data_IF_075654867523
#
_entry.id   IF_075654867523
#
_cell.length_a   1.000
_cell.length_b   1.000
_cell.length_c   1.000
_cell.angle_alpha   90.00
_cell.angle_beta   90.00
_cell.angle_gamma   90.00
#
_symmetry.space_group_name_H-M   'P 1'
#
loop_
_entity.id
_entity.type
_entity.pdbx_description
1 polymer ?
#
# COMPACT_ATOMS: atom_id res chain seq x y z
N UNK A 1 6.19 -15.51 -27.34
CA UNK A 1 4.92 -15.83 -26.54
C UNK A 1 5.10 -17.08 -25.61
N UNK A 2 5.15 -16.48 -23.92
CA UNK A 2 4.82 -17.30 -22.97
C UNK A 2 3.77 -18.03 -22.76
N UNK A 3 3.89 -18.90 -22.27
CA UNK A 3 2.49 -20.32 -22.18
C UNK A 3 1.92 -19.17 -21.50
N UNK A 4 0.72 -19.48 -21.34
CA UNK A 4 -0.76 -18.94 -20.89
C UNK A 4 -0.37 -18.96 -19.61
N UNK A 5 -0.37 -17.65 -18.44
CA UNK A 5 -0.60 -17.48 -17.70
C UNK A 5 -2.25 -16.66 -17.30
N UNK A 6 -2.84 -17.90 -17.16
CA UNK A 6 -4.09 -17.06 -16.45
C UNK A 6 -4.36 -15.61 -16.51
N UNK A 7 -5.05 -14.97 -16.88
CA UNK A 7 -5.17 -13.36 -17.36
C UNK A 7 -5.76 -13.34 -15.72
N UNK A 8 -7.05 -14.22 -15.46
CA UNK A 8 -7.87 -14.29 -14.13
C UNK A 8 -7.94 -15.61 -13.10
N UNK A 9 -7.35 -15.95 -12.31
CA UNK A 9 -7.43 -16.66 -11.35
C UNK A 9 -8.24 -16.51 -10.00
N UNK A 10 -9.01 -17.40 -9.72
CA UNK A 10 -10.04 -17.43 -8.39
C UNK A 10 -9.66 -18.59 -7.85
N UNK A 11 -9.45 -18.30 -6.13
CA UNK A 11 -9.34 -19.54 -5.38
C UNK A 11 -10.10 -19.76 -4.09
N UNK A 12 -11.00 -19.87 -4.42
CA UNK A 12 -12.11 -20.64 -3.13
C UNK A 12 -11.93 -21.00 -1.98
N UNK A 13 -11.26 -20.66 -1.03
CA UNK A 13 -10.68 -21.64 0.00
C UNK A 13 -11.63 -21.07 1.25
N UNK A 14 -11.49 -22.60 2.25
CA UNK A 14 -11.95 -22.20 3.56
C UNK A 14 -11.84 -21.46 4.56
N UNK A 15 -12.90 -20.85 5.54
CA UNK A 15 -11.92 -20.68 6.77
C UNK A 15 -11.23 -21.67 7.57
N UNK A 16 -10.01 -20.89 7.54
CA UNK A 16 -8.81 -21.97 8.42
C UNK A 16 -7.93 -22.95 7.75
N UNK A 17 -8.25 -22.53 6.05
CA UNK A 17 -7.24 -23.26 4.86
C UNK A 17 -5.73 -22.40 4.83
N UNK A 18 -5.71 -21.66 5.69
CA UNK A 18 -4.51 -20.85 5.24
C UNK A 18 -4.86 -19.77 4.14
N UNK A 19 -5.38 -19.67 4.10
CA UNK A 19 -5.76 -18.10 2.43
C UNK A 19 -4.74 -17.32 2.25
N UNK A 20 -4.48 -16.84 3.62
CA UNK A 20 -3.21 -15.92 3.42
C UNK A 20 -1.55 -15.96 3.49
N UNK A 21 -1.60 -17.65 3.64
CA UNK A 21 -0.47 -17.86 4.10
C UNK A 21 -0.14 -18.44 2.05
N UNK A 22 -1.46 -19.27 1.43
CA UNK A 22 -1.04 -19.37 -0.36
C UNK A 22 -1.09 -18.02 -0.71
N UNK A 23 -1.31 -17.16 -0.32
CA UNK A 23 -1.81 -15.61 -0.95
C UNK A 23 -0.10 -15.05 -0.38
N UNK A 24 0.64 -15.22 0.13
CA UNK A 24 2.09 -14.77 0.72
C UNK A 24 2.65 -15.73 0.17
N UNK A 25 2.75 -17.04 0.04
CA UNK A 25 3.52 -17.88 -0.87
C UNK A 25 3.63 -17.55 -2.19
N UNK A 26 2.30 -17.28 -2.85
CA UNK A 26 2.24 -16.49 -4.03
C UNK A 26 3.11 -15.05 -4.63
N UNK A 27 3.14 -14.51 -3.90
CA UNK A 27 3.63 -13.36 -4.03
C UNK A 27 4.77 -13.25 -3.81
N UNK A 28 5.57 -13.64 -2.75
CA UNK A 28 6.73 -13.91 -2.90
C UNK A 28 7.70 -14.99 -3.61
N UNK A 29 6.77 -16.53 -4.45
CA UNK A 29 6.93 -16.82 -5.37
C UNK A 29 7.44 -16.03 -6.88
N UNK A 30 5.84 -14.99 -6.83
CA UNK A 30 6.00 -14.74 -8.09
C UNK A 30 7.29 -13.33 -8.36
N UNK A 31 7.71 -13.01 -7.57
CA UNK A 31 9.11 -12.27 -7.55
C UNK A 31 10.59 -12.86 -7.70
N UNK A 32 10.83 -13.76 -6.72
CA UNK A 32 11.72 -14.71 -6.77
C UNK A 32 11.85 -15.96 -7.99
N UNK A 33 10.95 -16.28 -8.36
CA UNK A 33 10.98 -17.49 -9.73
C UNK A 33 10.53 -16.37 -10.84
N UNK A 34 9.92 -15.53 -10.56
CA UNK A 34 9.55 -14.79 -12.08
C UNK A 34 10.41 -12.93 -12.42
N UNK A 35 10.56 -12.19 -10.60
CA UNK A 35 10.85 -10.92 -11.14
C UNK A 35 10.20 -10.45 -11.52
N UNK A 36 8.66 -10.71 -10.86
CA UNK A 36 7.13 -9.76 -11.40
C UNK A 36 7.38 -9.53 -9.65
N UNK A 37 7.03 -7.87 -9.98
CA UNK A 37 6.46 -7.70 -9.16
C UNK A 37 4.67 -7.49 -8.51
N UNK A 38 4.59 -7.28 -7.29
CA UNK A 38 3.04 -7.82 -7.07
C UNK A 38 2.39 -6.67 -6.62
N UNK A 39 1.16 -6.37 -6.57
CA UNK A 39 0.36 -5.75 -5.43
C UNK A 39 -0.49 -6.78 -4.39
N UNK A 40 -0.53 -6.48 -3.55
CA UNK A 40 -1.34 -7.50 -2.45
C UNK A 40 -1.94 -6.37 -1.94
N UNK A 41 -4.05 -6.83 -2.30
CA UNK A 41 -4.63 -6.03 -1.77
C UNK A 41 -5.71 -6.68 -0.85
N UNK A 42 -6.97 -6.10 0.20
CA UNK A 42 -7.66 -6.47 0.54
C UNK A 42 -8.59 -5.38 1.31
N UNK A 43 -9.63 -5.68 1.70
CA UNK A 43 -10.71 -4.77 1.95
C UNK A 43 -10.21 -3.70 3.38
N UNK A 44 -9.19 -4.22 4.22
CA UNK A 44 -9.59 -3.86 5.82
C UNK A 44 -7.70 -3.05 5.76
N UNK A 45 -7.66 -2.80 6.67
CA UNK A 45 -5.58 -2.51 6.92
C UNK A 45 -5.37 -3.24 8.00
N UNK A 46 -6.48 -4.34 8.68
CA UNK A 46 -6.12 -5.71 9.33
C UNK A 46 -5.78 -6.61 8.52
N UNK A 47 -6.79 -6.92 7.57
CA UNK A 47 -5.98 -7.90 6.70
C UNK A 47 -4.92 -7.36 5.93
N UNK A 48 -4.68 -6.80 5.47
CA UNK A 48 -3.45 -5.87 5.14
C UNK A 48 -2.45 -6.40 5.85
N UNK A 49 -2.41 -5.80 7.35
CA UNK A 49 -1.52 -6.27 8.11
C UNK A 49 -1.00 -7.35 8.17
N UNK A 50 -2.51 -8.58 8.48
CA UNK A 50 -1.86 -9.91 8.28
C UNK A 50 -1.52 -10.77 7.34
N UNK A 51 -1.64 -10.12 5.91
CA UNK A 51 -1.10 -10.48 4.96
C UNK A 51 0.34 -10.27 4.94
N UNK A 52 1.03 -8.97 5.56
CA UNK A 52 2.28 -8.27 5.53
C UNK A 52 3.23 -9.17 6.41
N UNK A 53 2.66 -9.25 7.60
CA UNK A 53 3.01 -10.17 8.40
C UNK A 53 3.41 -11.42 8.29
N UNK A 54 2.42 -12.24 7.53
CA UNK A 54 2.30 -13.31 7.49
C UNK A 54 3.92 -13.52 6.13
N UNK A 55 3.97 -12.74 5.07
CA UNK A 55 4.95 -12.82 3.78
C UNK A 55 6.32 -12.03 4.76
N UNK A 56 6.58 -11.40 6.11
CA UNK A 56 7.48 -11.07 6.37
C UNK A 56 8.41 -12.54 7.20
N UNK A 57 7.08 -13.24 7.75
CA UNK A 57 7.49 -14.55 8.30
C UNK A 57 7.76 -15.80 7.43
N UNK A 58 7.96 -15.46 6.14
CA UNK A 58 8.39 -16.49 5.03
C UNK A 58 10.04 -16.62 4.96
N UNK A 59 10.43 -16.94 5.74
CA UNK A 59 12.25 -17.53 6.04
C UNK A 59 12.98 -17.29 4.86
N UNK A 60 12.48 -18.50 4.09
CA UNK A 60 13.12 -18.47 2.61
C UNK A 60 13.09 -17.01 1.50
N UNK A 61 12.06 -16.05 2.34
CA UNK A 61 11.99 -14.81 1.35
C UNK A 61 12.21 -13.54 2.17
N UNK A 62 13.34 -13.34 3.21
CA UNK A 62 13.36 -12.74 4.09
C UNK A 62 14.19 -11.51 3.30
N UNK A 63 14.50 -11.89 2.04
CA UNK A 63 15.68 -10.47 1.25
C UNK A 63 14.33 -10.21 0.51
N UNK A 64 12.96 -10.09 0.14
CA UNK A 64 12.44 -9.13 -0.69
C UNK A 64 12.19 -7.84 -0.06
N UNK A 65 12.31 -7.36 -0.62
CA UNK A 65 11.41 -5.72 -0.14
C UNK A 65 10.08 -5.28 -0.64
N UNK A 66 9.68 -5.61 0.68
CA UNK A 66 8.69 -5.56 0.90
C UNK A 66 7.60 -4.11 1.49
N UNK A 67 6.70 -3.49 0.77
CA UNK A 67 6.21 -2.14 1.03
C UNK A 67 4.79 -2.36 1.54
N UNK A 68 4.49 -1.47 2.45
CA UNK A 68 3.52 -1.70 3.06
C UNK A 68 2.57 0.00 3.14
N UNK A 69 1.71 0.08 2.46
CA UNK A 69 1.36 1.86 2.22
C UNK A 69 -0.46 1.62 2.62
N UNK A 70 -0.40 2.82 3.98
CA UNK A 70 -1.27 2.66 4.89
C UNK A 70 -1.61 4.58 4.88
N UNK A 71 -3.20 4.97 4.42
CA UNK A 71 -2.75 6.10 4.61
C UNK A 71 -3.08 7.02 5.83
N UNK A 72 -2.82 8.50 5.83
CA UNK A 72 -2.58 8.78 7.37
C UNK A 72 -3.90 9.23 8.07
N UNK A 73 -4.92 9.24 7.19
CA UNK A 73 -6.08 9.12 8.59
C UNK A 73 -6.60 7.53 8.81
N UNK A 74 -5.82 6.42 7.82
CA UNK A 74 -5.89 5.10 8.49
C UNK A 74 -5.06 4.64 9.99
N UNK A 75 -3.90 5.72 10.05
CA UNK A 75 -2.74 5.40 10.96
C UNK A 75 -3.55 6.39 12.07
N UNK A 76 -4.48 7.37 11.96
CA UNK A 76 -4.85 8.33 12.98
C UNK A 76 -5.63 7.44 14.06
N UNK A 77 -6.53 6.60 12.92
CA UNK A 77 -7.53 5.75 13.22
C UNK A 77 -7.06 4.16 13.96
N UNK A 78 -5.92 3.81 14.10
CA UNK A 78 -5.49 3.20 14.93
C UNK A 78 -5.10 1.90 13.65
N UNK A 79 -4.79 2.18 12.51
CA UNK A 79 -4.51 0.64 11.93
C UNK A 79 -2.89 0.47 12.04
N UNK A 80 -3.01 -1.10 12.24
CA UNK A 80 -1.93 -1.72 12.90
C UNK A 80 -0.45 -1.00 12.37
N UNK A 81 0.18 -1.26 12.63
CA UNK A 81 1.84 -0.61 12.20
C UNK A 81 2.78 -1.83 12.45
N UNK A 82 3.92 -1.09 11.17
CA UNK A 82 4.61 -2.47 10.52
C UNK A 82 5.44 -1.73 10.07
N UNK A 83 6.84 -2.07 10.20
CA UNK A 83 8.13 -1.12 10.16
C UNK A 83 8.38 -0.86 8.60
N UNK A 84 7.46 -1.56 7.56
CA UNK A 84 7.98 -1.57 6.15
C UNK A 84 6.91 -0.68 5.79
N UNK A 85 6.06 -0.19 6.72
CA UNK A 85 5.07 1.43 6.02
C UNK A 85 6.21 2.16 5.10
N UNK A 86 5.13 2.78 4.27
CA UNK A 86 5.72 3.50 3.23
C UNK A 86 6.34 4.94 4.11
N UNK A 87 6.05 5.45 4.86
CA UNK A 87 6.46 6.83 4.96
C UNK A 87 7.23 6.52 6.57
N UNK A 88 7.58 5.27 7.19
CA UNK A 88 8.86 4.71 7.56
C UNK A 88 9.97 4.53 6.88
N UNK A 89 9.71 3.41 5.68
CA UNK A 89 10.73 3.26 4.55
C UNK A 89 11.33 4.93 3.87
N UNK A 90 10.42 5.65 3.51
CA UNK A 90 11.06 7.06 3.11
C UNK A 90 11.81 7.71 4.06
N UNK A 91 11.52 7.97 5.07
CA UNK A 91 12.07 8.65 6.43
C UNK A 91 13.59 7.98 6.26
N UNK A 92 13.57 6.87 5.68
CA UNK A 92 15.53 5.95 5.85
C UNK A 92 15.79 6.27 5.09
N UNK A 93 15.33 6.27 3.62
CA UNK A 93 15.69 6.89 2.49
C UNK A 93 17.31 7.51 2.85
N UNK A 94 17.57 8.76 3.29
CA UNK A 94 18.63 9.59 3.53
C UNK A 94 20.13 8.59 4.51
N UNK A 95 19.57 7.79 5.33
CA UNK A 95 20.18 7.06 5.93
C UNK A 95 20.93 5.67 4.88
N UNK A 96 20.04 4.80 4.57
CA UNK A 96 20.03 3.75 4.22
C UNK A 96 21.14 3.54 2.86
N UNK A 97 20.76 4.51 1.74
CA UNK A 97 20.90 4.52 0.79
C UNK A 97 21.68 6.37 0.27
N UNK A 98 22.32 6.92 1.33
CA UNK A 98 22.82 7.72 1.15
C UNK A 98 24.15 8.04 -0.15
N UNK A 99 24.70 6.94 -0.47
CA UNK A 99 25.44 6.48 -0.75
C UNK A 99 25.39 6.59 -2.43
N UNK A 100 23.93 5.94 -2.66
CA UNK A 100 23.23 5.82 -4.13
C UNK A 100 22.50 6.92 -4.52
N UNK A 101 22.52 8.22 -3.41
CA UNK A 101 21.94 9.36 -3.82
C UNK A 101 22.30 10.34 -4.36
N UNK A 102 22.16 10.78 -5.56
CA UNK A 102 22.26 12.39 -5.79
C UNK A 102 22.68 13.51 -4.83
N UNK A 103 22.70 14.51 -4.38
CA UNK A 103 23.04 15.33 -3.99
C UNK A 103 21.53 16.14 -3.75
N UNK A 104 21.06 16.63 -5.09
CA UNK A 104 19.71 17.15 -4.61
C UNK A 104 18.14 16.14 -4.29
N UNK A 105 18.63 14.24 -4.74
CA UNK A 105 17.88 13.54 -3.79
C UNK A 105 18.00 13.22 -2.52
N UNK A 106 19.02 13.49 -2.25
CA UNK A 106 19.68 13.32 -0.74
C UNK A 106 18.55 14.79 0.25
N UNK A 107 19.29 15.72 -0.64
CA UNK A 107 18.84 16.74 0.64
C UNK A 107 16.81 17.04 0.08
N UNK A 108 16.20 16.13 -1.27
CA UNK A 108 14.26 15.83 -0.78
C UNK A 108 14.26 14.88 0.13
N UNK A 109 15.31 14.04 0.27
CA UNK A 109 14.38 13.03 0.85
C UNK A 109 15.07 13.46 2.87
N UNK A 110 15.97 14.13 3.11
CA UNK A 110 16.00 14.96 4.33
C UNK A 110 15.12 16.05 4.45
N UNK A 111 14.52 16.45 3.58
CA UNK A 111 13.58 17.58 3.38
C UNK A 111 11.69 17.03 4.15
N UNK A 112 12.07 15.56 3.24
CA UNK A 112 10.44 14.92 3.64
C UNK A 112 10.63 14.35 4.77
N UNK A 113 12.05 13.77 5.12
CA UNK A 113 11.95 13.16 6.68
C UNK A 113 11.56 14.33 7.85
N UNK A 114 11.80 15.55 7.95
CA UNK A 114 11.68 16.36 8.79
C UNK A 114 10.42 16.65 8.81
N UNK A 115 10.18 17.11 7.61
CA UNK A 115 8.76 17.52 7.57
C UNK A 115 7.41 16.16 8.11
N UNK A 116 7.65 15.30 7.40
CA UNK A 116 7.18 13.47 8.20
C UNK A 116 6.86 13.79 9.45
N UNK A 117 8.63 13.83 10.06
CA UNK A 117 8.44 13.97 10.97
C UNK A 117 7.89 15.32 12.39
N UNK A 118 7.72 15.50 11.76
CA UNK A 118 6.70 17.25 12.41
C UNK A 118 5.14 16.69 12.50
N UNK A 119 4.63 16.20 11.22
CA UNK A 119 3.30 16.15 10.79
C UNK A 119 2.91 14.97 11.60
N UNK A 120 3.66 13.66 12.07
CA UNK A 120 3.85 12.78 12.84
C UNK A 120 3.65 12.81 14.26
N UNK A 121 4.46 13.79 14.26
CA UNK A 121 4.44 14.27 16.14
C UNK A 121 2.73 14.70 16.22
N UNK A 122 2.03 15.37 15.33
CA UNK A 122 0.96 16.13 15.54
C UNK A 122 -0.49 15.11 15.51
N UNK A 123 -0.36 13.82 14.42
CA UNK A 123 -1.32 13.12 14.54
C UNK A 123 -1.20 11.92 15.35
N UNK A 124 -0.10 11.74 15.97
CA UNK A 124 -0.18 10.71 17.22
C UNK A 124 -0.01 11.72 18.44
N UNK A 125 -0.07 12.56 18.75
CA UNK A 125 0.10 13.44 19.94
C UNK A 125 -1.06 14.67 19.68
N UNK A 126 -2.21 14.35 19.90
CA UNK A 126 -3.24 15.27 19.86
C UNK A 126 -3.15 16.08 21.28
N UNK A 127 -2.58 16.29 22.00
CA UNK A 127 -2.49 17.05 23.33
C UNK A 127 -1.31 18.27 23.44
N UNK A 128 -0.07 17.61 22.18
CA UNK A 128 0.65 18.96 21.89
C UNK A 128 0.05 20.01 21.08
N UNK A 129 -0.90 19.37 20.09
CA UNK A 129 -1.88 20.50 19.46
C UNK A 129 -2.40 21.76 20.11
N UNK A 130 -3.09 21.51 21.27
CA UNK A 130 -3.81 22.46 21.73
C UNK A 130 -2.88 23.98 22.07
N UNK A 131 -1.74 23.75 22.41
CA UNK A 131 -0.35 24.42 22.94
C UNK A 131 0.20 25.23 21.97
N UNK A 132 0.23 24.93 20.94
CA UNK A 132 1.37 25.50 19.78
C UNK A 132 1.36 26.56 19.70
N UNK A 133 2.70 27.30 19.83
CA UNK A 133 3.33 29.13 19.47
C UNK A 133 2.86 28.63 18.02
N UNK A 134 2.80 30.27 17.99
CA UNK A 134 2.47 30.64 16.55
C UNK A 134 3.90 30.28 15.33
N UNK A 135 5.06 30.04 15.92
CA UNK A 135 6.12 29.90 15.39
C UNK A 135 5.73 28.55 15.10
N UNK A 136 5.25 27.31 15.24
CA UNK A 136 4.88 25.85 15.43
C UNK A 136 3.84 25.57 14.46
N UNK A 137 2.73 26.30 15.04
CA UNK A 137 1.89 26.45 14.03
C UNK A 137 1.82 27.05 12.25
N UNK A 138 2.99 27.80 12.03
CA UNK A 138 3.08 28.21 11.04
C UNK A 138 4.18 27.15 10.31
N UNK A 139 4.87 26.66 10.92
CA UNK A 139 5.97 25.66 10.63
C UNK A 139 5.47 24.46 10.35
N UNK A 140 3.71 23.71 10.87
CA UNK A 140 2.95 23.02 10.55
C UNK A 140 2.34 22.72 9.76
N UNK A 141 1.75 24.37 9.16
CA UNK A 141 1.12 24.59 7.57
C UNK A 141 2.12 24.52 6.32
N UNK A 142 2.94 24.96 6.92
CA UNK A 142 4.48 24.87 5.68
C UNK A 142 4.88 23.36 5.46
N UNK A 143 4.65 22.70 6.67
CA UNK A 143 4.98 20.82 6.34
C UNK A 143 3.73 20.41 5.62
N UNK A 144 2.17 20.88 6.20
CA UNK A 144 1.16 20.09 5.37
C UNK A 144 1.44 20.49 3.94
N UNK A 145 1.44 21.65 3.70
CA UNK A 145 1.55 22.17 2.45
C UNK A 145 2.41 21.53 1.23
N UNK A 146 3.50 21.15 1.96
CA UNK A 146 4.61 21.33 0.98
C UNK A 146 4.91 19.47 1.13
N UNK A 147 4.45 18.73 2.41
CA UNK A 147 4.54 17.29 2.47
C UNK A 147 4.21 16.65 0.78
N UNK A 148 2.96 16.85 0.28
CA UNK A 148 2.50 16.21 -0.58
C UNK A 148 3.01 16.03 -2.27
N UNK A 149 4.10 17.15 -2.45
CA UNK A 149 5.13 16.97 -3.32
C UNK A 149 6.00 16.53 -3.16
N UNK A 150 6.72 16.63 -1.43
CA UNK A 150 7.96 16.12 -1.52
C UNK A 150 7.47 14.25 -0.93
N UNK A 151 6.47 14.12 -0.68
CA UNK A 151 6.20 12.13 -0.88
C UNK A 151 6.04 12.23 -2.41
N UNK A 152 5.77 12.92 -3.00
CA UNK A 152 6.06 12.01 -4.63
C UNK A 152 7.41 12.19 -5.11
N UNK A 153 8.24 12.71 -5.06
CA UNK A 153 9.12 13.04 -4.96
C UNK A 153 10.30 11.75 -4.28
N UNK A 154 9.98 11.75 -2.91
CA UNK A 154 10.67 10.81 -2.43
C UNK A 154 10.35 8.89 -2.72
N UNK A 155 8.97 8.88 -3.43
CA UNK A 155 8.38 8.01 -3.86
C UNK A 155 9.28 7.47 -5.03
N UNK A 156 9.33 8.47 -5.76
CA UNK A 156 10.32 8.46 -7.04
C UNK A 156 11.60 8.37 -6.75
N UNK A 157 12.27 8.69 -6.01
CA UNK A 157 13.91 8.36 -5.51
C UNK A 157 13.59 7.23 -4.47
N UNK A 158 12.63 6.53 -4.08
CA UNK A 158 12.43 4.77 -3.51
C UNK A 158 12.17 3.81 -4.30
N UNK A 159 11.82 4.42 -5.60
CA UNK A 159 11.71 2.88 -6.98
C UNK A 159 12.89 3.04 -7.46
N UNK A 160 13.69 4.00 -7.27
CA UNK A 160 15.41 4.11 -8.50
C UNK A 160 15.99 3.59 -7.31
N UNK A 161 16.13 3.36 -6.05
CA UNK A 161 17.34 2.58 -5.28
C UNK A 161 16.94 1.92 -4.48
N UNK A 162 15.48 1.97 -4.37
CA UNK A 162 14.81 0.40 -4.02
C UNK A 162 13.63 0.45 -4.13
N UNK A 163 13.65 -0.40 -4.90
CA UNK A 163 12.18 -0.63 -5.63
C UNK A 163 11.61 -1.96 -5.21
N UNK A 164 10.62 -1.67 -4.19
CA UNK A 164 9.89 -2.53 -3.68
C UNK A 164 9.40 -4.01 -4.39
N UNK A 165 9.66 -5.31 -4.24
CA UNK A 165 9.09 -6.47 -5.21
C UNK A 165 7.59 -6.51 -4.89
N UNK A 166 6.55 -6.38 -3.10
CA UNK A 166 5.62 -6.80 -2.93
C UNK A 166 5.15 -5.46 -2.58
N UNK A 167 4.11 -5.05 -2.98
CA UNK A 167 3.49 -3.70 -2.57
C UNK A 167 2.01 -4.44 -1.19
N UNK A 168 1.99 -4.17 -0.42
CA UNK A 168 0.51 -4.46 0.54
C UNK A 168 -0.16 -2.83 0.86
N UNK A 169 -1.36 -3.19 0.30
CA UNK A 169 -2.32 -1.96 0.13
C UNK A 169 -3.77 -2.21 0.37
N UNK A 170 -4.62 -1.52 0.94
CA UNK A 170 -5.80 -1.64 1.01
C UNK A 170 -6.63 -1.33 -0.52
N UNK A 171 -7.86 -1.78 -0.79
CA UNK A 171 -8.17 -1.80 -2.26
C UNK A 171 -8.22 -0.55 -2.50
N UNK A 172 -8.94 0.02 -1.48
CA UNK A 172 -9.40 1.85 -1.56
C UNK A 172 -8.09 2.44 -1.76
N UNK A 173 -7.59 2.30 -0.89
CA UNK A 173 -6.12 3.08 -1.14
C UNK A 173 -5.45 3.02 -2.40
N UNK A 174 -5.40 1.79 -3.01
CA UNK A 174 -4.67 1.33 -3.81
C UNK A 174 -5.36 2.23 -5.63
N UNK A 175 -7.11 1.89 -4.88
CA UNK A 175 -8.14 2.99 -6.42
C UNK A 175 -7.06 4.59 -6.34
N UNK A 176 -7.34 4.71 -4.59
CA UNK A 176 -7.02 6.35 -4.75
C UNK A 176 -5.69 6.49 -5.46
N UNK A 177 -4.75 5.60 -5.25
CA UNK A 177 -3.43 5.27 -5.43
C UNK A 177 -3.01 5.50 -6.99
N UNK A 178 -3.82 4.55 -7.93
CA UNK A 178 -3.56 5.06 -9.45
C UNK A 178 -4.27 6.29 -9.93
N UNK A 179 -5.23 6.59 -9.18
CA UNK A 179 -5.81 7.75 -9.90
C UNK A 179 -4.91 9.29 -10.17
N UNK A 180 -5.42 9.72 -11.33
CA UNK A 180 -4.71 10.79 -12.19
C UNK A 180 -3.77 11.53 -10.94
N UNK A 181 -3.85 11.64 -9.83
CA UNK A 181 -3.20 12.72 -8.83
C UNK A 181 -2.80 11.89 -7.89
N UNK A 182 -2.80 10.67 -7.89
CA UNK A 182 -1.97 9.38 -7.04
C UNK A 182 -0.86 9.30 -6.75
N UNK A 183 -0.27 8.91 -5.43
CA UNK A 183 0.91 9.03 -5.23
C UNK A 183 1.88 7.95 -5.53
N UNK A 184 1.71 6.98 -6.36
CA UNK A 184 1.85 5.55 -6.89
C UNK A 184 1.80 6.22 -8.77
N UNK A 185 1.21 7.29 -8.85
CA UNK A 185 1.07 7.47 -10.37
C UNK A 185 2.30 6.74 -11.81
N UNK A 186 2.07 6.28 -12.22
CA UNK A 186 3.12 5.74 -13.26
C UNK A 186 4.16 4.77 -12.43
N UNK A 187 4.16 4.10 -11.97
CA UNK A 187 4.57 3.28 -10.84
C UNK A 187 4.20 1.81 -11.03
N UNK A 188 2.64 1.51 -10.68
CA UNK A 188 2.28 0.64 -10.95
C UNK A 188 2.02 -0.34 -12.47
N UNK A 189 2.62 0.60 -13.51
CA UNK A 189 2.83 -0.38 -14.70
C UNK A 189 4.09 -1.22 -14.50
N UNK A 190 4.91 -0.98 -13.35
CA UNK A 190 5.86 -1.44 -13.25
C UNK A 190 5.36 -3.12 -12.73
N UNK A 191 4.20 -3.11 -11.90
CA UNK A 191 3.71 -4.83 -11.32
C UNK A 191 2.92 -4.97 -12.35
N UNK A 192 3.19 -6.53 -12.17
CA UNK A 192 2.40 -7.81 -13.50
C UNK A 192 1.57 -8.52 -12.80
N UNK A 193 1.40 -8.59 -11.24
CA UNK A 193 0.54 -9.19 -10.65
C UNK A 193 -0.15 -8.77 -9.45
N UNK A 194 -1.47 -8.52 -9.38
CA UNK A 194 -2.75 -7.90 -8.45
C UNK A 194 -3.01 -9.45 -7.66
N UNK A 195 -2.71 -9.44 -6.41
CA UNK A 195 -3.42 -10.72 -5.47
C UNK A 195 -4.51 -9.82 -4.60
N UNK A 196 -5.76 -10.13 -4.61
CA UNK A 196 -6.75 -9.31 -4.05
C UNK A 196 -7.00 -10.70 -2.46
N UNK A 197 -6.59 -10.54 -1.57
CA UNK A 197 -6.83 -11.38 -0.74
C UNK A 197 -8.21 -11.28 0.46
N UNK A 198 -8.71 -12.09 1.19
CA UNK A 198 -10.34 -11.91 1.47
C UNK A 198 -11.06 -11.24 0.28
N UNK A 199 -10.71 -12.03 -0.72
CA UNK A 199 -11.70 -11.36 -2.25
C UNK A 199 -13.20 -11.43 -2.10
N UNK A 200 -13.94 -12.25 -1.04
CA UNK A 200 -15.14 -12.29 -0.83
C UNK A 200 -16.03 -10.89 -0.27
N UNK A 201 -14.50 -9.70 0.65
CA UNK A 201 -15.04 -8.82 0.78
C UNK A 201 -14.81 -7.63 0.11
N UNK A 202 -14.01 -7.75 -1.16
CA UNK A 202 -14.00 -6.73 -1.86
C UNK A 202 -15.35 -6.29 -2.97
N UNK A 203 -16.22 -5.20 -2.69
CA UNK A 203 -17.00 -4.67 -3.54
C UNK A 203 -16.49 -5.28 -5.13
N UNK A 204 -17.79 -5.70 -5.76
CA UNK A 204 -17.94 -5.90 -7.35
C UNK A 204 -17.44 -4.37 -8.09
N UNK A 205 -18.35 -3.45 -7.89
CA UNK A 205 -17.15 -1.95 -8.74
C UNK A 205 -16.01 -1.90 -8.34
N UNK A 206 -15.44 -2.24 -7.41
CA UNK A 206 -14.22 -2.14 -7.09
C UNK A 206 -12.96 -3.16 -8.13
N UNK A 207 -13.82 -4.02 -7.94
CA UNK A 207 -13.10 -5.02 -8.69
C UNK A 207 -13.12 -4.91 -9.84
N UNK A 208 -13.87 -4.37 -10.93
CA UNK A 208 -14.11 -3.52 -11.92
C UNK A 208 -12.90 -2.44 -12.62
N UNK A 209 -13.32 -1.76 -11.47
CA UNK A 209 -11.94 -0.73 -11.62
C UNK A 209 -11.10 -0.80 -11.31
N UNK A 210 -10.34 -1.98 -10.29
CA UNK A 210 -9.14 -2.47 -10.35
C UNK A 210 -8.80 -3.16 -12.11
N UNK A 211 -9.41 -4.13 -12.65
CA UNK A 211 -9.59 -4.39 -14.10
C UNK A 211 -9.41 -3.65 -14.83
N UNK A 212 -9.86 -2.52 -14.83
CA UNK A 212 -9.95 -1.36 -15.82
C UNK A 212 -8.68 -0.25 -15.37
N UNK A 213 -7.98 -0.01 -14.23
CA UNK A 213 -7.37 0.95 -14.39
C UNK A 213 -5.95 -0.30 -14.28
N UNK A 214 -5.95 -1.49 -14.21
CA UNK A 214 -4.32 -2.04 -14.57
C UNK A 214 -5.04 -3.38 -15.15
N UNK A 215 -5.40 -3.23 -16.32
CA UNK A 215 -5.75 -4.19 -17.95
C UNK A 215 -4.43 -5.03 -17.86
N UNK A 216 -3.22 -5.07 -17.99
CA UNK A 216 -2.55 -5.65 -18.55
C UNK A 216 -1.73 -6.45 -16.93
N UNK A 217 -2.36 -6.55 -15.79
CA UNK A 217 -2.03 -7.07 -14.66
C UNK A 217 -2.70 -8.30 -14.85
N UNK A 218 -2.02 -9.11 -14.14
CA UNK A 218 -2.76 -10.78 -14.34
C UNK A 218 -3.28 -10.32 -12.41
N UNK A 219 -4.48 -10.80 -12.73
CA UNK A 219 -5.20 -10.75 -11.22
C UNK A 219 -5.76 -12.14 -10.40
N UNK A 220 -5.60 -12.42 -9.31
CA UNK A 220 -5.72 -13.25 -8.65
C UNK A 220 -6.46 -13.20 -7.36
N UNK A 221 -7.56 -13.67 -6.95
CA UNK A 221 -8.51 -13.34 -6.23
C UNK A 221 -8.57 -14.83 -5.29
N UNK A 222 -7.99 -14.58 -4.20
CA UNK A 222 -8.64 -15.68 -2.59
C UNK A 222 -9.55 -15.35 -1.93
N UNK A 223 -10.53 -15.96 -1.70
CA UNK A 223 -11.26 -15.77 -0.76
C UNK A 223 -12.48 -16.86 -0.34
N UNK A 224 -13.72 -16.56 0.12
CA UNK A 224 -14.29 -17.51 0.60
C UNK A 224 -16.09 -16.91 0.58
N UNK A 225 -16.32 -17.07 -0.39
CA UNK A 225 -18.02 -16.83 -0.66
C UNK A 225 -19.20 -17.44 0.50
N UNK A 226 -18.56 -17.95 1.12
CA UNK A 226 -19.47 -18.65 2.87
C UNK A 226 -19.00 -17.78 3.88
N UNK A 227 -18.35 -16.68 3.58
CA UNK A 227 -18.06 -15.70 4.65
C UNK A 227 -18.12 -14.55 4.45
N UNK A 228 -17.58 -13.62 4.86
CA UNK A 228 -18.19 -12.19 5.42
C UNK A 228 -18.45 -12.02 3.29
N UNK A 229 -19.54 -11.32 3.14
CA UNK A 229 -19.65 -9.98 2.04
C UNK A 229 -18.97 -8.47 2.12
N UNK A 230 -19.00 -7.89 1.54
CA UNK A 230 -18.85 -6.73 1.33
C UNK A 230 -19.67 -6.13 2.03
N UNK A 231 -19.23 -4.96 2.73
CA UNK A 231 -20.06 -4.04 3.40
C UNK A 231 -20.59 -2.75 2.44
N UNK A 232 -22.09 -3.44 2.90
CA UNK A 232 -22.99 -1.91 1.79
C UNK A 232 -23.86 -1.38 2.92
N UNK A 233 -23.75 -0.10 3.25
CA UNK A 233 -24.52 0.50 3.99
C UNK A 233 -26.12 0.96 3.34
N UNK A 234 -26.05 0.94 2.43
CA UNK A 234 -27.54 0.40 1.48
C UNK A 234 -28.10 -0.55 1.48
N UNK A 235 -29.04 -1.11 1.84
CA UNK A 235 -29.80 -2.34 1.37
C UNK A 235 -29.81 -2.65 0.19
N UNK A 236 -29.97 -3.90 -0.26
CA UNK A 236 -29.81 -4.07 -1.65
C UNK A 236 -31.35 -3.49 -2.72
N UNK A 237 -32.28 -3.62 -1.47
CA UNK A 237 -33.98 -2.84 -2.06
C UNK A 237 -33.65 -1.74 -1.66
N UNK A 238 -32.54 -0.81 -1.57
CA UNK A 238 -32.74 0.63 -1.77
C UNK A 238 -32.72 1.41 -2.90
N UNK A 239 -33.99 2.20 -3.24
CA UNK A 239 -33.91 2.77 -4.31
C UNK A 239 -32.76 3.95 -4.77
N UNK A 240 -32.41 4.43 -6.06
CA UNK A 240 -31.96 5.27 -6.32
C UNK A 240 -32.17 6.74 -5.68
N UNK A 241 -31.57 7.17 -5.35
CA UNK A 241 -31.84 8.58 -4.99
C UNK A 241 -32.37 8.96 -5.90
N UNK A 242 -33.38 9.94 -6.06
CA UNK A 242 -34.31 10.95 -7.38
C UNK A 242 -33.54 12.29 -7.19
#
# INVERSE_FOLDING_TARGET
MSARRLPILAIQAAFGTSKTVIGALIAARTFSDFSERVIATTSTNTAVAQFTDTLLRLDDYNHLDILRYVSDAALIEGAPQTPIHLHTILKQLPENYADALSPESLETCLKYKRGRELLERFMFYHDLAVELSKAERDEYRLAERDISDLTKKTITIMFQVWPPAVVCITTSALLNSIAADGIFRGWFDSFTTLIGDEASQIPEPALVALATHLPHVRHIYIGDTRQLEPHARCPRSSNPAR
#
